data_IF_764273122791
#
_entry.id   IF_764273122791
#
_cell.length_a   1.000
_cell.length_b   1.000
_cell.length_c   1.000
_cell.angle_alpha   90.00
_cell.angle_beta   90.00
_cell.angle_gamma   90.00
#
_symmetry.space_group_name_H-M   'P 1'
#
loop_
_entity.id
_entity.type
_entity.pdbx_description
1 polymer ?
#
# COMPACT_ATOMS: atom_id res chain seq x y z
N UNK A 1 5.88 -9.39 -19.29
CA UNK A 1 4.73 -9.88 -18.51
C UNK A 1 3.00 -9.80 -19.03
N UNK A 2 2.38 -9.52 -18.60
CA UNK A 2 0.89 -9.45 -19.09
C UNK A 2 0.47 -8.47 -17.62
N UNK A 3 -0.29 -7.44 -18.20
CA UNK A 3 -1.10 -6.18 -17.76
C UNK A 3 -2.64 -6.54 -17.79
N UNK A 4 -3.08 -6.51 -16.52
CA UNK A 4 -4.63 -6.95 -16.15
C UNK A 4 -5.47 -6.04 -15.14
N UNK A 5 -6.44 -5.42 -15.67
CA UNK A 5 -7.16 -4.56 -14.41
C UNK A 5 -8.52 -4.63 -14.73
N UNK A 6 -9.31 -3.85 -13.03
CA UNK A 6 -10.59 -3.71 -13.10
C UNK A 6 -11.33 -3.13 -13.99
N UNK A 7 -10.29 -1.90 -14.38
CA UNK A 7 -10.73 -1.45 -15.56
C UNK A 7 -9.97 -1.21 -16.74
N UNK A 8 -10.24 -1.45 -18.44
CA UNK A 8 -8.99 -1.46 -19.15
C UNK A 8 -9.10 0.03 -19.48
N UNK A 9 -10.07 0.77 -19.32
CA UNK A 9 -9.60 2.11 -19.96
C UNK A 9 -9.10 2.91 -19.17
N UNK A 10 -9.22 3.04 -18.14
CA UNK A 10 -9.22 3.81 -16.75
C UNK A 10 -7.82 4.54 -17.14
N UNK A 11 -7.64 5.69 -16.95
CA UNK A 11 -6.52 6.65 -16.66
C UNK A 11 -5.05 5.70 -16.34
N UNK A 12 -5.54 5.44 -15.07
CA UNK A 12 -4.53 4.84 -14.35
C UNK A 12 -3.86 3.51 -14.99
N UNK A 13 -4.78 2.76 -15.47
CA UNK A 13 -4.71 1.33 -15.98
C UNK A 13 -3.60 2.14 -18.11
N UNK A 14 -4.13 2.88 -18.57
CA UNK A 14 -3.10 3.61 -19.55
C UNK A 14 -1.92 4.41 -19.25
N UNK A 15 -1.94 4.44 -17.62
CA UNK A 15 -0.62 5.25 -17.41
C UNK A 15 0.75 4.06 -17.36
N UNK A 16 0.20 3.08 -16.63
CA UNK A 16 0.64 1.82 -15.82
C UNK A 16 1.26 1.34 -17.24
N UNK A 17 0.50 0.71 -18.16
CA UNK A 17 1.00 0.89 -19.33
C UNK A 17 2.24 1.28 -20.03
N UNK A 18 1.72 2.88 -19.64
CA UNK A 18 3.16 3.78 -20.58
C UNK A 18 4.18 3.38 -19.57
N UNK A 19 4.08 3.32 -18.45
CA UNK A 19 5.24 3.00 -17.63
C UNK A 19 6.15 2.11 -17.58
N UNK A 20 4.97 0.76 -17.72
CA UNK A 20 6.49 -0.62 -18.25
C UNK A 20 6.65 -0.06 -19.69
N UNK A 21 6.42 0.38 -20.43
CA UNK A 21 6.86 0.57 -21.66
C UNK A 21 8.37 1.16 -21.61
N UNK A 22 7.98 2.46 -21.07
CA UNK A 22 9.47 3.34 -20.77
C UNK A 22 10.28 2.30 -19.66
N UNK A 23 10.12 1.49 -18.64
CA UNK A 23 11.44 0.70 -18.21
C UNK A 23 11.15 -0.37 -18.98
N UNK A 24 11.19 -0.33 -20.48
CA UNK A 24 11.57 -1.52 -21.29
C UNK A 24 10.99 -2.91 -20.87
N UNK A 25 9.52 -2.90 -20.09
CA UNK A 25 9.01 -3.84 -20.01
C UNK A 25 7.71 -4.42 -21.23
N UNK A 26 8.10 -5.36 -21.51
CA UNK A 26 7.24 -5.77 -22.79
C UNK A 26 5.78 -6.47 -22.16
N UNK A 27 4.70 -5.74 -22.37
CA UNK A 27 3.61 -5.90 -22.17
C UNK A 27 2.81 -7.46 -23.36
N UNK A 28 2.36 -8.03 -22.99
CA UNK A 28 2.15 -9.26 -23.81
C UNK A 28 0.82 -9.68 -22.94
N UNK A 29 -0.23 -10.28 -24.00
CA UNK A 29 -1.50 -10.76 -24.02
C UNK A 29 -0.83 -11.78 -22.24
N UNK A 30 -2.03 -12.71 -21.74
CA UNK A 30 -2.51 -13.06 -20.44
C UNK A 30 -1.76 -14.60 -20.95
N UNK A 31 -0.99 -15.45 -20.25
CA UNK A 31 -0.79 -16.59 -20.47
C UNK A 31 -0.71 -17.04 -19.27
N UNK A 32 -0.68 -18.58 -18.69
CA UNK A 32 -0.06 -19.36 -17.71
C UNK A 32 1.34 -19.32 -17.28
N UNK A 33 1.53 -19.25 -18.15
CA UNK A 33 3.55 -19.19 -18.15
C UNK A 33 4.23 -17.38 -18.14
N UNK A 34 2.89 -16.56 -17.94
CA UNK A 34 3.38 -15.06 -17.90
C UNK A 34 2.92 -14.62 -16.91
N UNK A 35 4.32 -13.86 -16.23
CA UNK A 35 3.94 -13.30 -14.93
C UNK A 35 2.88 -12.02 -15.23
N UNK A 36 1.90 -12.09 -14.57
CA UNK A 36 0.90 -11.09 -14.74
C UNK A 36 0.69 -9.68 -13.63
N UNK A 37 0.85 -8.90 -13.85
CA UNK A 37 0.25 -7.79 -12.80
C UNK A 37 -1.26 -7.09 -13.07
N UNK A 38 -1.74 -7.47 -12.04
CA UNK A 38 -3.29 -7.19 -12.08
C UNK A 38 -3.20 -5.71 -11.13
N UNK A 39 -3.86 -4.93 -11.80
CA UNK A 39 -4.72 -3.87 -11.49
C UNK A 39 -5.76 -4.14 -10.18
N UNK A 40 -6.06 -3.94 -9.23
CA UNK A 40 -7.39 -4.28 -8.45
C UNK A 40 -8.67 -2.93 -8.53
N UNK A 41 -7.73 -1.68 -7.87
CA UNK A 41 -8.51 -0.71 -8.32
C UNK A 41 -7.53 0.82 -7.67
N UNK A 42 -8.01 1.71 -8.23
CA UNK A 42 -7.94 3.12 -7.26
C UNK A 42 -8.44 3.63 -6.29
N UNK A 43 -8.40 4.67 -5.68
CA UNK A 43 -9.03 4.98 -4.81
C UNK A 43 -8.69 7.06 -4.71
N UNK A 44 -9.13 7.90 -4.63
CA UNK A 44 -8.61 9.41 -4.42
C UNK A 44 -9.61 10.26 -2.90
N UNK A 45 -8.88 10.26 -2.16
CA UNK A 45 -9.83 11.09 -0.92
C UNK A 45 -8.85 12.53 -0.83
N UNK A 46 -9.66 13.35 -0.37
CA UNK A 46 -9.55 14.73 -0.35
C UNK A 46 -9.61 14.99 1.95
N UNK A 47 -9.30 15.81 2.14
CA UNK A 47 -9.24 15.98 3.35
C UNK A 47 -8.94 17.58 3.43
N UNK A 48 -9.32 18.73 4.08
CA UNK A 48 -8.70 19.74 4.27
C UNK A 48 -7.91 19.76 5.26
N UNK A 49 -6.94 20.45 5.38
CA UNK A 49 -5.57 20.67 6.12
C UNK A 49 -5.66 21.98 7.34
N UNK A 50 -6.27 22.98 6.31
CA UNK A 50 -6.50 24.18 7.06
C UNK A 50 -7.48 24.76 6.38
N UNK A 51 -7.54 26.30 7.09
CA UNK A 51 -8.68 26.81 6.76
C UNK A 51 -7.87 28.34 6.86
N UNK A 52 -8.17 29.20 6.04
CA UNK A 52 -7.21 30.60 6.32
C UNK A 52 -8.53 31.41 6.75
N UNK A 53 -8.41 32.49 7.67
CA UNK A 53 -9.02 32.90 8.58
C UNK A 53 -10.20 33.97 8.16
N UNK A 54 -9.77 34.26 6.92
CA UNK A 54 -10.47 35.16 5.93
C UNK A 54 -11.67 34.47 4.75
N UNK A 55 -11.47 32.86 5.01
CA UNK A 55 -12.20 32.17 4.01
C UNK A 55 -12.11 31.98 2.66
N UNK A 56 -10.77 32.39 2.10
CA UNK A 56 -10.10 33.01 0.55
C UNK A 56 -9.73 31.54 -0.02
N UNK A 57 -9.28 30.78 0.60
CA UNK A 57 -8.27 29.58 0.40
C UNK A 57 -8.44 28.77 1.46
N UNK A 58 -8.51 27.19 0.85
CA UNK A 58 -8.52 26.29 1.91
C UNK A 58 -7.07 25.27 1.64
N UNK A 59 -5.98 24.98 2.22
CA UNK A 59 -5.16 24.08 2.08
C UNK A 59 -6.01 22.75 2.43
N UNK A 60 -5.75 21.70 0.82
CA UNK A 60 -6.53 20.51 0.58
C UNK A 60 -5.20 19.48 0.61
N UNK A 61 -5.63 18.50 1.16
CA UNK A 61 -4.86 17.17 0.97
C UNK A 61 -5.40 16.45 0.13
N UNK A 62 -4.72 15.65 -1.35
CA UNK A 62 -5.34 14.80 -1.90
C UNK A 62 -4.52 13.62 -1.38
N UNK A 63 -5.09 12.16 -1.31
CA UNK A 63 -4.33 11.06 -1.06
C UNK A 63 -5.24 9.94 -1.98
N UNK A 64 -4.30 9.51 -3.26
CA UNK A 64 -4.60 8.48 -3.96
C UNK A 64 -4.23 7.09 -3.46
N UNK A 65 -4.87 6.21 -3.38
CA UNK A 65 -3.97 4.77 -3.13
C UNK A 65 -4.66 3.95 -3.96
N UNK A 66 -3.76 2.89 -4.93
CA UNK A 66 -3.77 2.13 -5.49
C UNK A 66 -3.13 0.61 -5.26
N UNK A 67 -4.49 -0.57 -5.45
CA UNK A 67 -3.58 -1.84 -4.98
C UNK A 67 -4.12 -2.48 -6.39
N UNK A 68 -3.15 -3.39 -6.36
CA UNK A 68 -2.70 -4.40 -6.98
C UNK A 68 -2.29 -6.07 -7.12
N UNK A 69 -2.13 -6.68 -7.51
CA UNK A 69 -1.80 -7.89 -7.31
C UNK A 69 -0.60 -8.45 -8.83
N UNK A 70 0.22 -9.09 -7.93
CA UNK A 70 1.41 -9.54 -9.06
C UNK A 70 1.27 -11.39 -8.83
N UNK A 71 1.25 -11.96 -9.79
CA UNK A 71 1.21 -13.33 -10.12
C UNK A 71 2.37 -13.79 -10.62
N UNK A 72 2.92 -14.59 -10.14
CA UNK A 72 4.26 -15.42 -10.67
C UNK A 72 4.26 -16.46 -11.11
N UNK A 73 4.26 -17.18 -12.20
CA UNK A 73 4.08 -18.47 -12.37
C UNK A 73 5.07 -18.98 -11.50
N UNK A 74 4.61 -20.70 -11.06
CA UNK A 74 5.13 -21.24 -9.60
C UNK A 74 5.49 -20.53 -8.21
N UNK A 75 5.85 -19.59 -8.16
CA UNK A 75 6.06 -18.72 -7.02
C UNK A 75 4.57 -18.20 -6.51
N UNK A 76 3.06 -18.01 -7.38
CA UNK A 76 2.06 -18.10 -6.49
C UNK A 76 1.84 -16.35 -6.73
N UNK A 77 0.90 -15.76 -6.04
CA UNK A 77 0.57 -14.29 -6.10
C UNK A 77 0.47 -13.38 -4.91
N UNK A 78 0.77 -12.48 -5.07
CA UNK A 78 0.97 -11.31 -4.11
C UNK A 78 -0.19 -10.12 -4.14
N UNK A 79 -0.53 -9.65 -3.15
CA UNK A 79 -1.43 -8.75 -3.53
C UNK A 79 -0.13 -7.31 -2.65
N UNK A 80 -0.21 -6.06 -3.18
CA UNK A 80 0.50 -5.01 -2.68
C UNK A 80 -0.83 -3.74 -2.61
N UNK A 81 -0.27 -2.43 -2.28
CA UNK A 81 -0.44 -1.00 -2.43
C UNK A 81 0.47 -0.16 -2.17
N UNK A 82 -0.20 0.73 -3.21
CA UNK A 82 0.93 2.14 -2.86
C UNK A 82 -0.06 3.35 -2.82
N UNK A 83 0.62 4.31 -2.22
CA UNK A 83 -0.10 5.74 -1.49
C UNK A 83 0.70 6.96 -2.28
N UNK A 84 0.23 8.00 -2.99
CA UNK A 84 0.70 8.89 -3.06
C UNK A 84 -0.36 10.24 -2.66
N UNK A 85 0.49 11.10 -2.06
CA UNK A 85 -0.11 12.25 -1.55
C UNK A 85 0.21 13.52 -1.87
N UNK A 86 -0.11 14.68 -2.07
CA UNK A 86 -0.58 15.75 -2.63
C UNK A 86 -1.38 17.21 -2.00
N UNK A 87 -0.58 18.38 -1.83
CA UNK A 87 -1.43 19.22 -1.08
C UNK A 87 -1.27 20.46 -1.93
N UNK A 88 -2.24 21.00 -2.33
CA UNK A 88 -3.00 22.18 -3.39
C UNK A 88 -3.70 23.32 -2.64
N UNK A 89 -3.72 24.23 -2.95
CA UNK A 89 -4.58 25.62 -2.20
C UNK A 89 -5.81 25.02 -2.91
N UNK A 90 -6.80 25.61 -2.45
CA UNK A 90 -8.67 25.49 -2.86
C UNK A 90 -9.00 26.49 -2.83
N UNK A 91 -8.89 27.68 -4.15
CA UNK A 91 -9.24 29.32 -3.98
C UNK A 91 -11.04 29.36 -4.53
N UNK A 92 -11.84 29.66 -3.39
CA UNK A 92 -13.12 29.81 -4.32
C UNK A 92 -13.56 30.43 -5.07
N UNK A 93 -12.37 31.43 -5.56
CA UNK A 93 -12.92 32.40 -6.90
C UNK A 93 -12.51 31.87 -8.01
N UNK A 94 -12.09 30.51 -7.94
CA UNK A 94 -11.67 30.25 -9.59
C UNK A 94 -12.25 28.94 -9.89
N UNK A 95 -14.03 28.78 -9.62
CA UNK A 95 -14.51 27.48 -9.52
C UNK A 95 -14.06 26.98 -11.00
N UNK A 96 -13.85 27.13 -12.59
CA UNK A 96 -13.50 26.09 -13.63
C UNK A 96 -12.18 26.24 -13.17
N UNK A 97 -10.91 26.82 -13.08
CA UNK A 97 -9.46 26.29 -12.82
C UNK A 97 -9.54 25.00 -11.87
N UNK A 98 -10.19 25.26 -11.16
CA UNK A 98 -10.26 24.54 -9.86
C UNK A 98 -10.63 23.19 -10.22
N UNK A 99 -11.33 22.51 -11.29
CA UNK A 99 -11.58 21.31 -11.81
C UNK A 99 -10.42 20.50 -12.66
N UNK A 100 -9.73 21.64 -12.84
CA UNK A 100 -8.41 21.21 -13.93
C UNK A 100 -7.10 20.98 -13.19
N UNK A 101 -7.00 21.96 -11.95
CA UNK A 101 -5.88 21.54 -11.80
C UNK A 101 -5.95 20.36 -11.05
N UNK A 102 -6.93 20.06 -10.07
CA UNK A 102 -7.56 18.88 -9.45
C UNK A 102 -7.06 17.83 -10.58
N UNK A 103 -7.72 17.59 -11.40
CA UNK A 103 -7.51 16.41 -12.53
C UNK A 103 -6.09 16.48 -13.02
N UNK A 104 -5.14 17.54 -13.14
CA UNK A 104 -4.17 17.65 -13.45
C UNK A 104 -2.88 17.01 -12.55
N UNK A 105 -3.55 17.20 -11.23
CA UNK A 105 -2.56 16.58 -10.05
C UNK A 105 -3.20 15.33 -9.72
N UNK A 106 -4.47 14.58 -9.91
CA UNK A 106 -4.87 13.56 -9.67
C UNK A 106 -3.68 12.69 -11.12
N UNK A 107 -3.62 13.00 -12.17
CA UNK A 107 -3.20 12.27 -13.30
C UNK A 107 -1.39 12.24 -12.47
N UNK A 108 -1.02 13.47 -12.66
CA UNK A 108 0.34 13.40 -12.12
C UNK A 108 0.44 12.19 -10.49
N UNK A 109 -0.34 12.37 -9.89
CA UNK A 109 -0.47 11.57 -8.56
C UNK A 109 -0.64 9.89 -9.31
N UNK A 110 -1.77 9.62 -10.45
CA UNK A 110 -1.59 8.23 -11.04
C UNK A 110 -0.01 8.12 -11.75
N UNK A 111 0.64 8.73 -12.27
CA UNK A 111 1.87 8.52 -12.98
C UNK A 111 2.91 8.56 -12.32
N UNK A 112 2.46 8.99 -10.52
CA UNK A 112 3.75 8.78 -9.39
C UNK A 112 3.29 7.13 -8.62
N UNK A 113 2.31 6.95 -8.88
CA UNK A 113 2.15 5.45 -8.38
C UNK A 113 2.82 4.59 -8.90
N UNK A 114 2.06 4.96 -11.11
CA UNK A 114 2.38 3.78 -11.49
C UNK A 114 4.14 3.39 -11.45
N UNK A 115 4.76 4.65 -11.35
CA UNK A 115 6.39 4.87 -11.21
C UNK A 115 6.59 4.06 -9.72
N UNK A 116 5.80 3.89 -8.82
CA UNK A 116 6.47 3.06 -7.71
C UNK A 116 5.82 1.92 -7.76
N UNK A 117 4.89 1.43 -8.66
CA UNK A 117 4.40 0.33 -8.64
C UNK A 117 5.60 -0.21 -9.22
N UNK A 118 6.49 0.08 -10.98
CA UNK A 118 7.31 -0.61 -11.43
C UNK A 118 8.42 -0.51 -10.91
N UNK A 119 9.10 0.20 -9.61
CA UNK A 119 10.01 0.25 -8.76
C UNK A 119 9.81 -1.01 -7.78
N UNK A 120 8.82 -1.11 -7.06
CA UNK A 120 8.33 -2.17 -6.31
C UNK A 120 8.24 -3.75 -7.29
N UNK A 121 8.23 -3.55 -8.64
CA UNK A 121 8.06 -4.87 -9.66
C UNK A 121 9.32 -5.05 -9.85
N UNK A 122 10.75 -4.10 -10.04
CA UNK A 122 11.84 -3.92 -9.81
C UNK A 122 12.84 -5.13 -9.24
N UNK A 123 12.55 -4.56 -8.15
CA UNK A 123 12.79 -5.42 -6.28
C UNK A 123 11.94 -6.62 -6.43
N UNK A 124 11.03 -6.89 -6.49
CA UNK A 124 10.11 -8.19 -6.13
C UNK A 124 11.25 -9.48 -7.23
N UNK A 125 11.40 -8.62 -8.85
CA UNK A 125 12.28 -9.57 -9.67
C UNK A 125 13.39 -9.69 -8.88
N UNK A 126 14.29 -8.77 -8.56
CA UNK A 126 15.86 -9.14 -7.64
C UNK A 126 15.67 -10.16 -6.70
N UNK A 127 14.51 -10.02 -6.17
CA UNK A 127 14.56 -10.90 -4.44
C UNK A 127 14.27 -12.51 -5.13
N UNK A 128 13.70 -12.64 -6.47
CA UNK A 128 13.63 -13.67 -6.90
C UNK A 128 14.64 -14.16 -7.23
N UNK A 129 15.14 -13.76 -8.43
CA UNK A 129 17.00 -14.18 -8.46
C UNK A 129 18.02 -14.36 -7.73
N UNK A 130 17.80 -13.68 -7.01
CA UNK A 130 18.45 -13.79 -5.39
C UNK A 130 17.91 -14.69 -4.40
N UNK A 131 16.98 -15.52 -4.42
CA UNK A 131 16.28 -16.26 -3.95
C UNK A 131 15.62 -16.17 -2.58
N UNK A 132 15.96 -14.94 -2.29
CA UNK A 132 15.39 -14.15 -1.07
C UNK A 132 13.82 -14.19 -0.79
N UNK A 133 12.95 -14.54 -2.13
CA UNK A 133 12.03 -14.73 -1.92
C UNK A 133 11.18 -16.32 -1.50
N UNK A 134 10.24 -16.04 -0.07
CA UNK A 134 9.67 -16.97 0.62
C UNK A 134 8.34 -17.24 -0.15
N UNK A 135 8.59 -19.20 -0.55
CA UNK A 135 7.12 -18.72 -1.35
C UNK A 135 5.75 -18.62 -0.48
N UNK A 136 4.55 -18.94 -0.81
CA UNK A 136 3.62 -18.43 -0.11
C UNK A 136 3.04 -19.10 1.05
N UNK A 137 3.65 -20.29 1.23
CA UNK A 137 3.49 -21.35 1.82
C UNK A 137 3.94 -21.28 2.77
N UNK A 138 5.64 -20.87 3.06
CA UNK A 138 6.54 -19.93 4.08
C UNK A 138 5.97 -19.14 4.62
N UNK A 139 5.65 -18.05 3.83
CA UNK A 139 5.03 -16.56 4.53
C UNK A 139 3.91 -16.98 5.34
N UNK A 140 3.40 -18.18 5.19
CA UNK A 140 2.03 -18.26 5.66
C UNK A 140 2.18 -18.71 7.05
N UNK A 141 3.44 -19.77 6.81
CA UNK A 141 4.05 -20.38 7.95
C UNK A 141 4.76 -19.62 8.97
N UNK A 142 5.40 -18.43 8.52
CA UNK A 142 6.01 -17.40 9.10
C UNK A 142 5.10 -15.94 9.50
N UNK A 143 3.75 -16.60 9.18
CA UNK A 143 3.06 -15.68 9.92
C UNK A 143 2.37 -15.97 11.09
N UNK A 144 1.93 -17.62 10.80
CA UNK A 144 1.52 -18.41 12.19
C UNK A 144 2.60 -18.72 12.99
N UNK A 145 4.06 -18.62 12.83
CA UNK A 145 4.83 -19.12 13.72
C UNK A 145 5.11 -17.71 14.66
N UNK A 146 4.43 -16.27 14.02
CA UNK A 146 5.07 -14.96 14.24
C UNK A 146 3.79 -15.26 15.58
N UNK A 147 2.43 -14.89 14.66
CA UNK A 147 1.33 -15.09 15.85
C UNK A 147 1.47 -16.03 17.29
N UNK A 148 1.85 -17.33 16.81
CA UNK A 148 1.87 -18.36 17.72
C UNK A 148 3.02 -18.10 18.85
N UNK A 149 4.29 -17.14 18.68
CA UNK A 149 5.31 -16.79 19.33
C UNK A 149 4.70 -15.94 20.09
N UNK A 150 4.06 -14.34 19.40
CA UNK A 150 3.55 -13.64 20.10
C UNK A 150 2.24 -13.96 21.15
N UNK A 151 1.58 -14.69 21.20
CA UNK A 151 0.76 -15.56 21.93
C UNK A 151 1.08 -15.81 23.13
N UNK A 152 2.14 -16.18 22.90
CA UNK A 152 3.24 -17.09 24.26
C UNK A 152 4.12 -16.29 25.15
N UNK A 153 4.28 -14.88 24.43
CA UNK A 153 4.81 -13.87 25.02
C UNK A 153 3.76 -13.31 25.74
N UNK A 154 2.77 -12.99 25.52
CA UNK A 154 1.65 -12.58 26.31
C UNK A 154 0.51 -13.57 27.39
N UNK A 155 1.19 -14.56 27.58
CA UNK A 155 0.84 -15.29 28.57
C UNK A 155 1.90 -15.73 29.35
N UNK A 156 3.35 -15.48 29.11
CA UNK A 156 4.20 -15.66 29.72
C UNK A 156 3.94 -14.39 30.83
N UNK A 157 3.66 -13.20 30.24
CA UNK A 157 3.82 -11.16 30.92
C UNK A 157 2.45 -11.43 31.72
N UNK A 158 1.51 -12.40 31.64
CA UNK A 158 0.21 -12.19 32.43
C UNK A 158 0.31 -13.28 33.63
N UNK A 159 1.53 -14.11 33.52
CA UNK A 159 2.11 -15.14 34.19
C UNK A 159 2.94 -14.38 35.56
N UNK A 160 3.81 -13.51 34.89
CA UNK A 160 5.14 -12.92 35.62
C UNK A 160 4.13 -11.75 36.17
N UNK A 161 3.18 -10.89 35.68
CA UNK A 161 2.21 -10.10 36.23
C UNK A 161 1.04 -10.48 37.85
N UNK A 162 0.95 -11.61 37.39
CA UNK A 162 -0.26 -12.40 38.54
C UNK A 162 0.87 -12.81 39.75
N UNK A 163 2.01 -13.35 39.43
CA UNK A 163 2.71 -13.78 40.42
C UNK A 163 3.40 -12.40 40.96
N UNK A 164 3.71 -11.35 40.57
CA UNK A 164 4.13 -10.04 41.06
C UNK A 164 3.38 -9.33 42.05
N UNK A 165 2.27 -9.82 41.61
CA UNK A 165 0.44 -9.34 42.61
C UNK A 165 0.16 -10.28 43.54
N UNK A 166 1.10 -11.32 43.90
CA UNK A 166 0.64 -11.96 45.07
C UNK A 166 2.05 -12.24 46.08
N UNK A 167 2.59 -11.47 45.92
CA UNK A 167 3.90 -11.33 46.70
C UNK A 167 3.63 -9.99 47.93
N UNK A 168 2.31 -9.01 47.49
CA UNK A 168 2.32 -7.61 48.38
C UNK A 168 1.17 -7.88 49.39
N UNK A 169 1.06 -9.13 49.43
CA UNK A 169 -0.10 -9.26 50.96
C UNK A 169 0.50 -10.30 51.59
N UNK A 170 1.82 -9.79 52.45
CA UNK A 170 2.21 -9.80 54.15
C UNK A 170 0.87 -9.22 55.36
N UNK A 171 0.57 -9.13 55.92
CA UNK A 171 -0.13 -8.33 57.24
C UNK A 171 1.15 -8.28 57.87
N UNK A 172 2.03 -7.55 58.42
CA UNK A 172 2.10 -6.83 59.80
C UNK A 172 1.45 -6.84 60.66
N UNK A 173 0.85 -8.30 61.18
CA UNK A 173 1.02 -8.54 62.87
C UNK A 173 2.19 -8.41 63.69
N UNK A 174 1.68 -7.68 65.16
CA UNK A 174 2.77 -7.48 66.09
C UNK A 174 3.16 -6.02 65.96
N UNK A 175 3.27 -5.46 67.59
CA UNK A 175 2.92 -5.55 68.52
C UNK A 175 2.72 -4.20 68.89
#
# INVERSE_FOLDING_TARGET
>A
MSLTSYDQYSNFTRMMRGQLRMNDVKVVPPAANVPNLHLLGESVSERTLSLYQNTRAAEKELTLNASYRVTIPELGSRQFSTSVTRSYLDNPLTALAKSVERDMIEDEMRKLAATQIVRQMARLKADIENGTMLTGEELDEQKVQQRANAQQDYQIQTIENNTNSLDIEQPLLEQ
#
